data_IF_144059208558
#
_entry.id   IF_144059208558
#
_cell.length_a   1.000
_cell.length_b   1.000
_cell.length_c   1.000
_cell.angle_alpha   90.00
_cell.angle_beta   90.00
_cell.angle_gamma   90.00
#
_symmetry.space_group_name_H-M   'P 1'
#
loop_
_entity.id
_entity.type
_entity.pdbx_description
1 polymer ?
#
# COMPACT_ATOMS: atom_id res chain seq x y z
N UNK A 1 9.16 -30.36 35.37
CA UNK A 1 7.96 -29.19 35.51
C UNK A 1 8.31 -28.64 34.15
N UNK A 2 7.61 -28.08 33.26
CA UNK A 2 8.23 -27.34 31.76
C UNK A 2 7.52 -25.93 31.85
N UNK A 3 8.30 -24.84 31.68
CA UNK A 3 8.56 -23.44 31.92
C UNK A 3 7.80 -23.08 30.60
N UNK A 4 6.91 -21.99 30.51
CA UNK A 4 6.57 -21.11 29.42
C UNK A 4 6.92 -19.81 29.42
N UNK A 5 7.87 -19.53 28.12
CA UNK A 5 8.55 -18.42 28.57
C UNK A 5 7.83 -17.37 27.20
N UNK A 6 6.95 -16.38 27.40
CA UNK A 6 7.07 -15.32 27.04
C UNK A 6 7.75 -14.22 26.17
N UNK A 7 7.78 -13.42 25.84
CA UNK A 7 8.16 -12.41 24.60
C UNK A 7 7.65 -11.14 24.58
N UNK A 8 7.03 -10.17 25.65
CA UNK A 8 6.20 -9.65 25.36
C UNK A 8 6.68 -8.07 24.05
N UNK A 9 6.15 -7.57 23.69
CA UNK A 9 6.42 -6.66 22.23
C UNK A 9 4.98 -5.69 22.21
N UNK A 10 4.44 -5.20 22.67
CA UNK A 10 3.17 -4.67 22.37
C UNK A 10 3.57 -3.03 23.11
N UNK A 11 2.48 -1.94 23.06
CA UNK A 11 2.42 -0.57 23.39
C UNK A 11 1.87 -0.78 25.60
N UNK A 12 2.54 0.43 25.85
CA UNK A 12 2.30 0.35 27.22
C UNK A 12 0.82 0.10 28.25
N UNK A 13 0.28 0.22 27.20
CA UNK A 13 -1.32 0.29 27.38
C UNK A 13 -2.00 -1.33 27.24
N UNK A 14 -1.30 -2.17 26.07
CA UNK A 14 -1.87 -3.02 26.40
C UNK A 14 -1.61 -3.95 27.02
N UNK A 15 0.21 -3.77 27.43
CA UNK A 15 1.14 -4.25 28.53
C UNK A 15 0.32 -4.46 29.62
N UNK A 16 0.01 -3.29 30.23
CA UNK A 16 -0.92 -2.76 31.81
C UNK A 16 -2.15 -4.24 31.62
N UNK A 17 -3.09 -4.03 30.83
CA UNK A 17 -3.53 -4.97 30.86
C UNK A 17 -3.83 -6.59 30.77
N UNK A 18 -2.57 -6.60 30.09
CA UNK A 18 -1.66 -7.83 30.22
C UNK A 18 -1.23 -8.57 31.21
N UNK A 19 -0.72 -7.44 31.74
CA UNK A 19 0.19 -8.02 33.19
C UNK A 19 -0.65 -8.16 34.63
N UNK A 20 -1.79 -7.40 34.24
CA UNK A 20 -3.03 -7.15 35.42
C UNK A 20 -3.79 -8.55 35.16
N UNK A 21 -4.31 -9.30 34.22
CA UNK A 21 -4.90 -10.54 33.65
C UNK A 21 -4.19 -11.75 34.06
N UNK A 22 -2.57 -11.47 34.04
CA UNK A 22 -1.35 -12.43 33.85
C UNK A 22 -1.56 -12.90 35.33
N UNK A 23 -1.44 -12.08 36.20
CA UNK A 23 -1.09 -11.94 37.96
C UNK A 23 -2.92 -12.43 38.23
N UNK A 24 -3.49 -11.86 37.62
CA UNK A 24 -5.24 -12.73 38.76
C UNK A 24 -5.50 -13.98 37.61
N UNK A 25 -4.77 -14.59 36.74
CA UNK A 25 -4.88 -15.94 36.35
C UNK A 25 -3.84 -16.57 37.15
N UNK A 26 -2.82 -16.49 37.84
CA UNK A 26 -1.50 -16.97 38.37
C UNK A 26 -0.08 -17.56 36.98
N UNK A 27 -0.36 -16.91 36.33
CA UNK A 27 0.53 -16.61 35.18
C UNK A 27 2.05 -15.87 35.74
N UNK A 28 2.20 -15.06 36.57
CA UNK A 28 3.12 -14.83 37.40
C UNK A 28 3.40 -15.40 38.13
N UNK A 29 3.27 -16.88 38.40
CA UNK A 29 3.90 -18.03 39.37
C UNK A 29 5.03 -18.69 38.65
N UNK A 30 5.27 -19.78 39.62
CA UNK A 30 6.20 -20.64 38.97
C UNK A 30 5.97 -21.33 38.02
N UNK A 31 6.60 -21.56 36.81
CA UNK A 31 6.32 -22.27 35.59
C UNK A 31 5.81 -21.42 34.74
N UNK A 32 6.16 -19.85 34.54
CA UNK A 32 5.80 -18.99 33.57
C UNK A 32 7.15 -17.97 33.65
N UNK A 33 7.73 -17.69 32.23
CA UNK A 33 8.93 -16.44 32.65
C UNK A 33 8.56 -15.70 31.53
N UNK A 34 8.31 -14.15 31.86
CA UNK A 34 8.35 -13.39 31.41
C UNK A 34 9.36 -12.15 30.51
N UNK A 35 9.45 -11.99 29.49
CA UNK A 35 10.53 -11.01 28.97
C UNK A 35 10.10 -9.90 28.05
N UNK A 36 10.41 -8.48 28.58
CA UNK A 36 9.92 -7.70 27.55
C UNK A 36 10.87 -7.05 26.69
N UNK A 37 10.28 -6.59 25.77
CA UNK A 37 11.19 -5.77 24.95
C UNK A 37 12.11 -4.47 25.53
N UNK A 38 13.06 -3.91 24.58
CA UNK A 38 13.88 -2.66 25.29
C UNK A 38 13.01 -1.22 25.43
N UNK A 39 11.86 -1.29 23.98
CA UNK A 39 11.07 -0.39 24.13
C UNK A 39 10.53 -0.31 25.06
N UNK A 40 9.47 -1.30 25.58
CA UNK A 40 8.96 -1.50 27.17
C UNK A 40 9.56 -1.49 28.19
N UNK A 41 10.68 -1.94 28.64
CA UNK A 41 11.56 -2.10 29.60
C UNK A 41 11.98 -0.09 29.91
N UNK A 42 12.12 0.44 28.85
CA UNK A 42 12.85 1.93 29.09
C UNK A 42 11.62 3.05 29.50
N UNK A 43 10.15 2.65 29.02
CA UNK A 43 9.13 2.87 29.55
C UNK A 43 8.16 2.86 30.63
N UNK A 44 8.79 2.00 31.30
CA UNK A 44 8.09 1.66 32.58
C UNK A 44 7.84 2.55 33.76
N UNK A 45 8.52 3.69 33.31
CA UNK A 45 7.66 4.79 34.61
C UNK A 45 6.90 5.88 33.68
N UNK A 46 5.87 5.17 32.95
CA UNK A 46 5.19 5.25 32.69
C UNK A 46 3.74 4.69 33.06
N UNK A 47 4.11 3.50 33.42
CA UNK A 47 3.10 2.40 33.80
C UNK A 47 3.04 3.31 35.54
N UNK A 48 1.83 3.20 35.92
CA UNK A 48 0.85 2.91 37.31
C UNK A 48 2.16 1.84 38.45
N UNK A 49 1.34 2.29 39.47
CA UNK A 49 2.45 1.06 40.35
C UNK A 49 1.80 0.35 40.65
N UNK A 50 0.43 -0.22 40.65
CA UNK A 50 -0.13 -1.08 40.65
C UNK A 50 0.02 -2.33 39.49
N UNK A 51 0.26 -1.19 38.22
CA UNK A 51 0.68 -2.38 37.18
C UNK A 51 1.98 -2.98 37.17
N UNK A 52 2.72 -1.74 37.68
CA UNK A 52 4.64 -2.49 38.06
C UNK A 52 3.98 -3.91 38.72
N UNK A 53 3.55 -3.49 40.07
CA UNK A 53 3.40 -4.25 41.30
C UNK A 53 3.00 -5.87 40.63
N UNK A 54 1.76 -5.79 39.79
CA UNK A 54 1.58 -7.04 39.14
C UNK A 54 2.48 -7.57 38.17
N UNK A 55 3.83 -6.96 37.81
CA UNK A 55 4.91 -7.26 36.97
C UNK A 55 5.79 -8.10 37.53
N UNK A 56 5.72 -8.52 39.15
CA UNK A 56 6.99 -9.16 39.78
C UNK A 56 7.19 -10.21 38.78
N UNK A 57 8.94 -10.64 39.16
CA UNK A 57 9.13 -11.50 38.13
C UNK A 57 9.41 -11.26 36.63
N UNK A 58 8.73 -9.91 35.91
CA UNK A 58 9.07 -10.11 34.37
C UNK A 58 11.05 -9.49 34.03
N UNK A 59 11.25 -9.99 33.05
CA UNK A 59 12.83 -9.67 32.88
C UNK A 59 12.60 -8.48 31.78
N UNK A 60 13.04 -7.55 31.97
CA UNK A 60 13.15 -6.50 31.32
C UNK A 60 14.93 -6.41 30.66
N UNK A 61 14.85 -5.37 29.49
CA UNK A 61 15.78 -5.43 28.73
C UNK A 61 16.01 -3.78 29.16
N UNK A 62 16.65 -3.12 29.38
CA UNK A 62 17.06 -1.66 29.70
C UNK A 62 18.13 -1.80 28.68
N UNK A 63 18.19 -0.45 27.39
CA UNK A 63 19.05 -0.27 26.52
C UNK A 63 19.98 1.12 27.26
N UNK A 64 21.42 0.76 27.10
CA UNK A 64 21.99 2.00 27.84
C UNK A 64 22.82 2.58 27.00
N UNK A 65 22.31 4.09 26.47
CA UNK A 65 22.70 4.41 25.17
C UNK A 65 23.85 5.94 25.63
N UNK A 66 25.13 6.04 25.65
CA UNK A 66 25.77 7.33 25.54
C UNK A 66 24.99 8.48 25.65
N UNK A 67 25.32 9.57 26.34
CA UNK A 67 25.06 10.81 26.16
C UNK A 67 25.90 11.84 25.06
N UNK A 68 24.67 12.42 24.43
CA UNK A 68 25.17 13.49 23.24
C UNK A 68 26.12 14.44 23.79
N UNK A 69 27.41 13.99 22.94
CA UNK A 69 28.38 15.08 23.61
C UNK A 69 29.67 14.45 24.17
N UNK A 70 29.39 13.02 24.46
CA UNK A 70 30.33 12.21 25.14
C UNK A 70 31.19 12.10 24.67
N UNK A 71 32.68 11.98 25.14
CA UNK A 71 33.85 11.56 24.28
C UNK A 71 33.91 10.56 24.39
N UNK A 72 33.38 9.62 25.20
CA UNK A 72 33.29 8.36 24.80
C UNK A 72 32.66 8.01 23.06
N UNK A 73 31.71 8.87 22.76
CA UNK A 73 30.86 8.91 21.54
C UNK A 73 31.88 8.71 20.32
N UNK A 74 32.53 9.63 20.48
CA UNK A 74 33.98 9.94 19.39
C UNK A 74 34.97 8.50 18.76
N UNK A 75 34.87 8.08 20.68
CA UNK A 75 36.27 7.09 20.22
C UNK A 75 35.41 5.92 19.62
N UNK A 76 33.82 5.62 20.08
CA UNK A 76 33.52 4.13 19.31
C UNK A 76 33.08 4.83 18.27
N UNK A 77 32.51 5.59 17.65
CA UNK A 77 32.20 5.78 16.12
C UNK A 77 33.37 5.60 15.27
N UNK A 78 34.31 6.13 15.89
CA UNK A 78 36.35 5.59 15.13
C UNK A 78 36.36 4.07 14.83
N UNK A 79 36.09 3.50 16.44
CA UNK A 79 36.48 1.72 16.41
C UNK A 79 35.47 0.71 15.22
N UNK A 80 34.26 1.15 15.61
CA UNK A 80 33.29 0.48 14.88
C UNK A 80 34.05 0.41 13.41
N UNK A 81 34.18 1.58 13.18
CA UNK A 81 34.49 1.56 11.17
C UNK A 81 35.29 0.66 11.55
N UNK A 82 36.52 0.85 11.95
CA UNK A 82 38.18 0.06 11.96
C UNK A 82 37.94 -1.30 11.91
N UNK A 83 37.12 -1.74 12.91
CA UNK A 83 36.70 -3.14 13.27
C UNK A 83 35.76 -3.76 12.01
N UNK A 84 35.32 -2.88 11.30
CA UNK A 84 34.49 -3.43 10.25
C UNK A 84 35.42 -3.69 8.73
N UNK A 85 35.94 -2.46 8.89
CA UNK A 85 37.50 -2.44 7.52
C UNK A 85 38.39 -3.19 7.86
N UNK A 86 38.94 -3.79 8.39
CA UNK A 86 39.78 -5.27 8.81
C UNK A 86 38.78 -6.18 8.41
N UNK A 87 39.16 -6.96 7.18
CA UNK A 87 37.78 -7.94 6.92
C UNK A 87 38.67 -9.41 7.81
N UNK A 88 39.01 -9.60 8.60
CA UNK A 88 39.03 -10.79 9.52
C UNK A 88 39.31 -10.26 11.07
N UNK A 89 38.49 -9.12 11.49
CA UNK A 89 38.15 -8.96 12.82
C UNK A 89 36.98 -9.06 12.96
N UNK A 90 35.84 -9.29 12.17
CA UNK A 90 34.72 -9.03 12.63
C UNK A 90 34.32 -10.90 12.49
N UNK A 91 35.32 -11.92 11.74
CA UNK A 91 35.21 -12.83 11.73
C UNK A 91 35.74 -13.72 13.40
N UNK A 92 36.78 -12.87 13.79
CA UNK A 92 38.04 -13.07 14.61
C UNK A 92 36.86 -13.03 16.12
N UNK A 93 36.28 -12.16 15.85
CA UNK A 93 34.85 -11.64 17.24
C UNK A 93 33.73 -12.30 16.82
N UNK A 94 33.39 -12.80 15.92
CA UNK A 94 32.34 -13.69 15.63
C UNK A 94 32.50 -15.40 16.15
N UNK A 95 33.14 -15.64 15.90
CA UNK A 95 34.10 -16.78 16.20
C UNK A 95 34.71 -17.25 17.47
N UNK A 96 34.90 -16.12 18.15
CA UNK A 96 35.25 -16.03 19.96
C UNK A 96 34.09 -16.15 20.74
N UNK A 97 33.34 -15.60 20.66
CA UNK A 97 31.94 -15.08 21.22
C UNK A 97 30.52 -15.47 21.18
N UNK A 98 30.13 -16.07 20.07
CA UNK A 98 29.50 -16.82 19.28
C UNK A 98 29.66 -18.52 18.67
N UNK A 99 30.99 -18.34 18.76
CA UNK A 99 31.41 -19.65 18.44
C UNK A 99 31.66 -20.19 16.49
N UNK A 100 32.26 -21.13 16.05
CA UNK A 100 32.33 -21.27 14.98
C UNK A 100 30.66 -21.26 14.58
N UNK A 101 30.45 -20.66 13.22
CA UNK A 101 29.44 -20.84 12.48
C UNK A 101 29.27 -22.10 11.85
N UNK A 102 28.51 -22.74 12.89
CA UNK A 102 28.27 -24.34 12.22
C UNK A 102 26.90 -23.67 11.55
N UNK A 103 27.27 -23.50 10.48
CA UNK A 103 25.64 -22.96 9.57
C UNK A 103 24.26 -24.34 9.34
N UNK A 104 23.61 -23.78 10.27
CA UNK A 104 22.28 -25.05 10.53
C UNK A 104 21.71 -25.95 9.48
N UNK A 105 22.66 -25.45 8.48
CA UNK A 105 22.46 -26.25 6.52
C UNK A 105 22.34 -27.83 7.13
N UNK A 106 23.26 -28.20 7.92
CA UNK A 106 23.60 -29.46 8.34
C UNK A 106 23.50 -30.70 9.41
N UNK A 107 22.47 -29.97 9.77
CA UNK A 107 21.28 -30.77 11.13
C UNK A 107 19.95 -30.03 11.34
N UNK A 108 19.44 -29.38 10.13
CA UNK A 108 17.85 -29.26 10.31
C UNK A 108 17.25 -30.06 9.43
N UNK A 109 16.16 -30.59 9.49
CA UNK A 109 15.41 -31.18 8.18
C UNK A 109 14.86 -30.14 7.29
N UNK A 110 15.39 -30.03 6.18
CA UNK A 110 14.70 -28.98 5.05
C UNK A 110 13.02 -29.07 5.07
N UNK A 111 12.57 -28.26 6.16
CA UNK A 111 11.43 -27.45 6.20
C UNK A 111 12.02 -26.64 5.42
N UNK A 112 11.36 -26.40 3.96
CA UNK A 112 10.81 -25.59 2.94
C UNK A 112 10.23 -24.29 4.14
N UNK A 113 10.32 -23.20 4.68
CA UNK A 113 10.17 -22.26 5.42
C UNK A 113 10.20 -21.36 3.65
N UNK A 114 9.11 -21.46 3.37
CA UNK A 114 8.59 -20.35 2.18
C UNK A 114 8.22 -19.42 2.90
N UNK A 115 8.97 -18.67 3.31
CA UNK A 115 9.32 -17.05 3.94
C UNK A 115 8.09 -16.41 2.65
N UNK A 116 7.03 -16.14 3.07
CA UNK A 116 6.22 -15.59 2.16
C UNK A 116 6.63 -13.88 1.97
N UNK A 117 8.29 -13.67 1.76
CA UNK A 117 8.54 -12.05 1.72
C UNK A 117 7.82 -11.85 0.46
N UNK A 118 7.63 -10.08 0.44
CA UNK A 118 6.44 -9.94 -0.35
C UNK A 118 7.76 -9.44 -1.69
N UNK A 119 7.78 -10.35 -2.07
CA UNK A 119 8.85 -10.71 -3.41
C UNK A 119 7.78 -9.73 -4.62
N UNK A 120 8.81 -9.34 -5.70
CA UNK A 120 8.30 -8.20 -6.84
C UNK A 120 7.10 -9.05 -7.72
N UNK A 121 6.74 -10.52 -7.73
CA UNK A 121 5.60 -11.36 -8.31
C UNK A 121 4.25 -10.76 -7.24
N UNK A 122 4.34 -10.84 -5.75
CA UNK A 122 2.71 -10.07 -5.50
C UNK A 122 2.81 -8.65 -6.08
N UNK A 123 3.52 -7.74 -6.83
CA UNK A 123 3.39 -6.50 -7.26
C UNK A 123 2.98 -6.61 -9.18
N UNK A 124 2.62 -7.82 -9.38
CA UNK A 124 2.86 -7.94 -10.60
C UNK A 124 1.35 -7.35 -11.35
N UNK A 125 0.38 -7.53 -10.37
CA UNK A 125 -1.07 -7.05 -10.83
C UNK A 125 -1.25 -5.74 -10.94
N UNK A 126 -0.38 -4.50 -10.11
CA UNK A 126 -0.33 -3.20 -10.15
C UNK A 126 0.57 -3.14 -11.68
N UNK A 127 1.64 -3.65 -11.73
CA UNK A 127 2.28 -3.36 -13.63
C UNK A 127 1.24 -3.79 -14.02
N UNK A 128 0.44 -4.89 -14.22
CA UNK A 128 -0.22 -5.56 -15.97
C UNK A 128 -1.43 -3.83 -15.48
N UNK A 129 -2.07 -3.80 -14.53
CA UNK A 129 -2.81 -2.60 -14.61
C UNK A 129 -2.65 -1.17 -15.33
N UNK A 130 -1.39 -0.74 -14.82
CA UNK A 130 -0.66 0.42 -15.03
C UNK A 130 -0.57 0.20 -16.55
N UNK A 131 0.07 -0.98 -17.07
CA UNK A 131 0.19 -1.28 -18.07
C UNK A 131 -1.02 -1.03 -19.57
N UNK A 132 -2.05 -2.16 -19.29
CA UNK A 132 -2.79 -2.21 -19.80
C UNK A 132 -3.92 -0.17 -19.60
N UNK A 133 -3.57 0.18 -18.55
CA UNK A 133 -4.18 1.88 -18.61
C UNK A 133 -3.61 2.52 -19.40
N UNK A 134 -2.53 2.23 -19.69
CA UNK A 134 -1.34 3.31 -20.63
C UNK A 134 -1.67 2.55 -21.97
N UNK A 135 -2.17 1.69 -22.28
CA UNK A 135 -2.08 1.26 -24.01
C UNK A 135 -3.53 1.35 -24.29
N UNK A 136 -4.64 1.35 -23.24
CA UNK A 136 -6.05 2.05 -23.29
C UNK A 136 -5.70 3.52 -23.96
N UNK A 137 -5.17 4.46 -23.24
CA UNK A 137 -5.33 5.80 -23.45
C UNK A 137 -4.27 5.82 -24.61
N UNK A 138 -3.54 5.73 -24.87
CA UNK A 138 -2.85 5.61 -26.62
C UNK A 138 -3.93 5.16 -27.47
N UNK A 139 -4.38 3.95 -27.56
CA UNK A 139 -5.11 4.14 -28.24
C UNK A 139 -6.58 4.42 -28.88
N UNK A 140 -7.12 5.20 -27.25
CA UNK A 140 -8.75 6.67 -27.30
C UNK A 140 -7.38 7.64 -27.92
N UNK A 141 -6.58 8.29 -27.25
CA UNK A 141 -5.92 9.04 -27.89
C UNK A 141 -5.59 9.25 -29.28
N UNK A 142 -5.04 8.32 -29.98
CA UNK A 142 -4.96 7.84 -31.33
C UNK A 142 -6.37 8.66 -32.14
N UNK A 143 -7.17 7.74 -31.71
CA UNK A 143 -8.83 7.62 -32.45
C UNK A 143 -9.33 9.40 -32.01
N UNK A 144 -8.88 9.64 -30.78
CA UNK A 144 -9.52 10.96 -30.80
C UNK A 144 -9.41 11.79 -30.88
N UNK A 145 -7.71 12.54 -31.41
CA UNK A 145 -6.97 13.05 -32.00
C UNK A 145 -6.97 13.48 -34.03
N UNK A 146 -7.37 12.46 -33.95
CA UNK A 146 -7.48 12.11 -35.73
C UNK A 146 -9.01 12.31 -35.84
N UNK A 147 -9.94 12.17 -35.42
CA UNK A 147 -10.92 12.27 -35.70
C UNK A 147 -11.80 14.09 -36.16
N UNK A 148 -11.12 14.77 -35.34
CA UNK A 148 -11.44 16.44 -35.60
C UNK A 148 -10.60 16.68 -36.90
N UNK A 149 -9.60 16.36 -37.14
CA UNK A 149 -8.77 16.89 -38.76
C UNK A 149 -8.96 16.16 -39.82
N UNK A 150 -9.43 14.43 -39.69
CA UNK A 150 -9.46 13.94 -40.31
C UNK A 150 -11.42 13.99 -41.39
N UNK A 151 -12.08 14.66 -40.34
CA UNK A 151 -13.77 14.95 -40.26
C UNK A 151 -12.88 16.70 -41.73
N UNK A 152 -12.67 17.30 -41.11
CA UNK A 152 -11.99 18.79 -41.95
C UNK A 152 -11.30 18.33 -43.18
N UNK A 153 -10.45 17.36 -43.60
CA UNK A 153 -9.68 16.67 -44.41
C UNK A 153 -10.94 16.36 -45.36
N UNK A 154 -11.77 15.43 -45.36
CA UNK A 154 -12.79 15.12 -45.62
C UNK A 154 -13.65 16.02 -46.53
N UNK A 155 -13.86 17.02 -45.94
CA UNK A 155 -14.63 18.48 -46.31
C UNK A 155 -14.47 19.06 -47.52
N UNK A 156 -12.92 18.99 -47.30
CA UNK A 156 -11.75 20.07 -47.84
C UNK A 156 -11.92 19.15 -48.94
N UNK A 157 -11.75 17.69 -49.11
CA UNK A 157 -11.74 16.78 -50.10
C UNK A 157 -13.29 16.61 -51.04
N UNK A 158 -14.31 17.01 -50.32
CA UNK A 158 -15.52 16.53 -50.72
C UNK A 158 -15.90 18.14 -51.37
N UNK A 159 -15.15 19.11 -51.02
CA UNK A 159 -15.80 20.32 -51.56
C UNK A 159 -14.83 20.74 -52.91
N UNK A 160 -13.08 20.03 -53.14
CA UNK A 160 -12.64 20.21 -54.16
C UNK A 160 -13.30 19.27 -55.43
N UNK A 161 -13.74 18.37 -55.21
CA UNK A 161 -14.27 17.32 -56.46
C UNK A 161 -14.57 17.98 -57.88
N UNK A 162 -13.64 18.29 -58.52
CA UNK A 162 -13.80 18.57 -60.28
C UNK A 162 -15.12 17.80 -60.85
N UNK A 163 -16.30 18.24 -60.65
CA UNK A 163 -17.41 17.70 -61.91
C UNK A 163 -16.34 17.92 -63.58
N UNK A 164 -15.94 16.96 -63.99
CA UNK A 164 -15.75 17.39 -64.92
C UNK A 164 -16.60 16.14 -65.66
N UNK A 165 -17.81 15.73 -66.27
CA UNK A 165 -18.24 14.67 -66.89
C UNK A 165 -17.54 14.30 -68.26
N UNK A 166 -17.83 12.51 -68.26
CA UNK A 166 -17.87 12.22 -69.73
C UNK A 166 -19.33 11.92 -69.77
N UNK A 167 -20.32 12.73 -70.12
CA UNK A 167 -21.86 12.49 -70.53
C UNK A 167 -21.27 11.92 -72.18
N UNK A 168 -21.24 10.78 -71.54
CA UNK A 168 -21.80 9.61 -73.23
C UNK A 168 -23.41 9.52 -73.38
N UNK A 169 -24.09 10.34 -74.17
CA UNK A 169 -25.42 10.06 -74.45
C UNK A 169 -26.03 9.00 -74.43
N UNK A 170 -26.76 8.61 -74.16
CA UNK A 170 -28.13 7.53 -74.48
C UNK A 170 -29.28 7.84 -73.82
N UNK A 171 -30.05 8.96 -74.36
CA UNK A 171 -31.59 8.82 -74.16
C UNK A 171 -32.21 7.94 -74.72
N UNK A 172 -33.69 7.37 -74.85
CA UNK A 172 -34.76 8.77 -74.13
C UNK A 172 -35.94 7.61 -73.25
N UNK A 173 -36.72 7.98 -72.68
CA UNK A 173 -37.80 8.96 -73.00
C UNK A 173 -38.62 9.09 -71.89
N UNK A 174 -39.42 10.02 -71.67
CA UNK A 174 -40.76 11.36 -71.19
C UNK A 174 -41.50 9.95 -69.94
N UNK A 175 -42.27 10.36 -69.21
CA UNK A 175 -43.39 11.40 -69.00
C UNK A 175 -43.12 11.48 -67.52
N UNK A 176 -43.58 12.97 -66.80
CA UNK A 176 -45.08 13.72 -66.49
C UNK A 176 -45.69 13.05 -65.23
N UNK A 177 -45.27 13.99 -64.37
CA UNK A 177 -46.82 14.77 -63.48
C UNK A 177 -46.48 14.98 -62.17
N UNK A 178 -47.41 16.04 -61.67
CA UNK A 178 -48.03 16.26 -60.23
C UNK A 178 -46.98 16.22 -59.06
N UNK A 179 -46.86 17.24 -58.15
CA UNK A 179 -47.93 17.96 -57.09
C UNK A 179 -47.21 17.08 -56.13
N UNK A 180 -47.09 17.78 -54.37
CA UNK A 180 -47.57 18.94 -54.02
C UNK A 180 -47.49 19.02 -52.76
N UNK A 181 -47.89 20.32 -52.16
CA UNK A 181 -47.54 20.85 -50.72
C UNK A 181 -47.44 20.44 -49.68
N UNK A 182 -46.63 20.75 -48.58
CA UNK A 182 -46.74 21.09 -47.30
C UNK A 182 -46.44 20.27 -46.54
N UNK A 183 -45.94 20.75 -45.16
CA UNK A 183 -45.47 20.10 -43.57
C UNK A 183 -46.52 20.28 -42.64
N UNK A 184 -46.25 19.23 -41.75
CA UNK A 184 -46.43 19.19 -40.22
C UNK A 184 -46.02 18.84 -39.29
N UNK A 185 -45.71 19.84 -38.20
CA UNK A 185 -45.50 19.37 -36.72
C UNK A 185 -46.59 19.00 -36.00
N UNK A 186 -45.77 17.70 -35.39
CA UNK A 186 -46.76 17.49 -33.89
C UNK A 186 -45.92 16.98 -32.31
N UNK A 187 -46.65 17.98 -31.41
CA UNK A 187 -46.22 17.88 -30.59
C UNK A 187 -46.89 16.90 -29.37
N UNK A 188 -46.04 16.43 -28.15
CA UNK A 188 -46.38 16.37 -27.00
C UNK A 188 -46.27 15.41 -25.98
N UNK A 189 -45.99 15.90 -25.35
CA UNK A 189 -46.06 14.84 -23.78
C UNK A 189 -45.25 14.24 -22.50
N UNK A 190 -44.85 14.52 -21.50
CA UNK A 190 -44.57 12.90 -20.77
C UNK A 190 -43.45 13.80 -19.59
N UNK A 191 -44.13 15.01 -18.80
CA UNK A 191 -43.83 14.92 -17.51
C UNK A 191 -43.92 13.79 -16.43
N UNK A 192 -42.51 13.80 -15.71
CA UNK A 192 -42.98 13.39 -14.23
C UNK A 192 -42.19 13.48 -13.16
N UNK A 193 -42.17 14.15 -12.24
CA UNK A 193 -41.26 14.30 -10.86
C UNK A 193 -40.44 15.50 -10.82
N UNK A 194 -40.22 16.49 -10.14
CA UNK A 194 -40.63 17.51 -8.78
C UNK A 194 -40.14 16.26 -7.53
N UNK A 195 -39.62 16.58 -6.58
CA UNK A 195 -38.68 18.50 -6.42
C UNK A 195 -37.96 17.94 -5.48
N UNK A 196 -36.72 18.73 -4.95
CA UNK A 196 -35.87 19.17 -4.41
C UNK A 196 -35.77 18.86 -3.04
N UNK A 197 -34.42 18.56 -2.19
CA UNK A 197 -33.81 19.51 -0.83
C UNK A 197 -34.22 19.39 0.12
N UNK A 198 -33.36 19.29 1.21
CA UNK A 198 -32.36 20.75 1.10
C UNK A 198 -31.77 19.93 2.76
N UNK A 199 -30.62 21.18 2.91
CA UNK A 199 -30.02 20.39 3.91
C UNK A 199 -29.99 21.76 4.84
N UNK A 200 -30.02 21.65 6.41
CA UNK A 200 -29.29 22.40 7.27
C UNK A 200 -29.89 21.80 8.74
N UNK A 201 -29.03 21.49 9.78
CA UNK A 201 -28.45 22.38 10.91
C UNK A 201 -29.72 22.84 12.14
N UNK A 202 -29.73 22.20 12.62
CA UNK A 202 -29.85 23.52 14.02
C UNK A 202 -29.74 22.50 15.53
N UNK A 203 -29.22 23.41 16.16
CA UNK A 203 -28.33 22.84 17.66
C UNK A 203 -29.56 22.54 18.98
N UNK A 204 -28.74 21.81 19.95
CA UNK A 204 -29.53 22.05 21.31
C UNK A 204 -29.09 20.87 21.87
N UNK A 205 -27.95 20.82 23.11
CA UNK A 205 -28.02 21.31 24.50
C UNK A 205 -29.28 20.32 25.07
N UNK A 206 -29.28 19.71 25.78
CA UNK A 206 -28.70 19.34 27.58
C UNK A 206 -28.25 18.60 27.70
#
# INVERSE_FOLDING_TARGET
MQTRVFVVYMNTALVSRLFALADQNGMMSKGYAWIITAGLSNSLNVLDSDVVDSMDGVLGVRSHAFLKESPLFSYFSKVILLVREIETKMDEIEKRYFGEKVTSATLAPTIYTESSSLRAYNFGGLFIIAGMATLLAIAVSERFIWQRPVALVRQYLTSNHPANGIELAAQPTAETDAGDHSPEVHQDSGNSGRISEHIKEDIAVE
#
